data_IF_967655480847
#
_entry.id   IF_967655480847
#
_cell.length_a   1.000
_cell.length_b   1.000
_cell.length_c   1.000
_cell.angle_alpha   90.00
_cell.angle_beta   90.00
_cell.angle_gamma   90.00
#
_symmetry.space_group_name_H-M   'P 1'
#
loop_
_entity.id
_entity.type
_entity.pdbx_description
1 polymer ?
#
# COMPACT_ATOMS: atom_id res chain seq x y z
N UNK A 1 -7.73 -3.25 -0.19
CA UNK A 1 -6.80 -3.13 0.70
C UNK A 1 -5.73 -3.57 -0.09
N UNK A 2 -4.20 -3.39 -0.29
CA UNK A 2 -3.06 -3.30 -1.01
C UNK A 2 -2.19 -4.14 -0.52
N UNK A 3 -2.13 -5.23 -0.70
CA UNK A 3 -1.11 -6.38 -0.37
C UNK A 3 0.29 -5.80 -1.33
N UNK A 4 1.98 -5.45 -0.55
CA UNK A 4 2.48 -5.24 -1.25
C UNK A 4 3.71 -7.05 -1.14
N UNK A 5 4.60 -7.41 -1.73
CA UNK A 5 4.88 -8.75 -1.56
C UNK A 5 5.82 -8.97 -0.07
N UNK A 6 6.50 -10.33 0.13
CA UNK A 6 6.90 -10.91 1.03
C UNK A 6 5.38 -11.28 2.12
N UNK A 7 4.49 -11.06 2.56
CA UNK A 7 3.40 -10.68 3.08
C UNK A 7 2.08 -10.54 2.64
N UNK A 8 1.96 -9.45 2.02
CA UNK A 8 0.56 -8.87 1.32
C UNK A 8 -0.38 -9.97 0.55
N UNK A 9 0.28 -10.34 -0.14
CA UNK A 9 -0.31 -11.88 -1.23
C UNK A 9 -0.94 -13.06 -0.07
N UNK A 10 -0.60 -12.90 0.92
CA UNK A 10 -0.97 -14.25 1.85
C UNK A 10 -2.40 -13.21 2.71
N UNK A 11 -2.38 -12.27 2.96
CA UNK A 11 -3.50 -11.00 3.31
C UNK A 11 -4.32 -11.09 2.14
N UNK A 12 -3.60 -11.02 1.04
CA UNK A 12 -5.15 -10.32 0.39
C UNK A 12 -5.51 -12.12 -0.02
N UNK A 13 -5.21 -12.86 -0.27
CA UNK A 13 -5.48 -14.21 -0.14
C UNK A 13 -6.74 -14.51 1.01
N UNK A 14 -6.26 -14.06 2.23
CA UNK A 14 -7.16 -13.93 3.09
C UNK A 14 -8.28 -13.44 3.18
N UNK A 15 -8.50 -12.13 2.46
CA UNK A 15 -9.35 -11.42 2.29
C UNK A 15 -10.42 -11.40 1.22
N UNK A 16 -10.11 -12.36 0.30
CA UNK A 16 -10.28 -12.42 -1.20
C UNK A 16 -12.07 -13.34 -1.15
N UNK A 17 -12.87 -12.66 -1.78
CA UNK A 17 -14.18 -12.83 -1.65
C UNK A 17 -15.02 -12.33 -0.30
N UNK A 18 -14.32 -11.43 0.33
CA UNK A 18 -15.19 -10.77 1.44
C UNK A 18 -16.16 -9.54 0.85
N UNK A 19 -17.57 -9.62 1.14
CA UNK A 19 -18.43 -8.65 0.79
C UNK A 19 -17.76 -7.29 0.95
N UNK A 20 -18.01 -6.28 -0.23
CA UNK A 20 -17.38 -4.69 -0.11
C UNK A 20 -15.89 -4.46 0.52
N UNK A 21 -15.20 -5.53 0.32
CA UNK A 21 -13.66 -5.41 0.32
C UNK A 21 -12.79 -6.08 -1.07
N UNK A 22 -12.57 -4.90 -1.73
CA UNK A 22 -11.38 -4.75 -3.13
C UNK A 22 -10.16 -4.61 -2.46
N UNK A 23 -9.31 -6.44 -2.92
CA UNK A 23 -8.40 -7.06 -2.62
C UNK A 23 -7.46 -6.52 -4.12
N UNK A 24 -5.78 -5.99 -3.43
CA UNK A 24 -5.03 -5.85 -4.66
C UNK A 24 -3.65 -6.47 -4.67
N UNK A 25 -2.75 -6.88 -5.49
CA UNK A 25 -1.54 -6.81 -5.39
C UNK A 25 -0.61 -5.49 -6.23
N UNK A 26 0.60 -5.41 -5.68
CA UNK A 26 1.28 -4.27 -6.01
C UNK A 26 2.76 -5.06 -6.26
N UNK A 27 3.60 -4.43 -6.95
CA UNK A 27 4.82 -4.98 -7.17
C UNK A 27 6.15 -4.51 -5.89
N UNK A 28 6.12 -3.25 -5.50
CA UNK A 28 6.67 -2.45 -4.32
C UNK A 28 5.57 -1.11 -3.30
N UNK A 29 5.83 -0.52 -2.61
CA UNK A 29 4.95 0.68 -2.01
C UNK A 29 5.04 1.87 -2.66
N UNK A 30 5.23 1.78 -4.19
CA UNK A 30 5.46 2.96 -4.54
C UNK A 30 4.34 2.90 -5.82
N UNK A 31 3.59 1.88 -6.52
CA UNK A 31 3.02 0.75 -7.20
C UNK A 31 1.54 1.22 -6.48
N UNK A 32 1.91 0.59 -4.90
CA UNK A 32 0.87 0.85 -4.17
C UNK A 32 0.43 1.94 -3.97
N UNK A 33 1.01 3.04 -3.83
CA UNK A 33 0.46 4.78 -3.53
C UNK A 33 -0.15 4.50 -4.93
N UNK A 34 0.29 4.35 -5.87
CA UNK A 34 -0.17 5.33 -7.27
C UNK A 34 -1.53 4.24 -7.59
N UNK A 35 -1.70 2.93 -7.32
CA UNK A 35 -2.72 2.34 -7.31
C UNK A 35 -4.00 2.52 -6.17
N UNK A 36 -3.57 2.77 -5.12
CA UNK A 36 -4.01 3.56 -4.03
C UNK A 36 -4.73 4.71 -4.64
N UNK A 37 -4.14 5.70 -5.08
CA UNK A 37 -4.80 7.02 -5.64
C UNK A 37 -5.64 7.38 -6.63
N UNK A 38 -5.06 6.14 -7.39
CA UNK A 38 -6.75 5.48 -8.53
C UNK A 38 -7.43 4.78 -7.89
N UNK A 39 -7.46 4.36 -7.04
CA UNK A 39 -8.77 3.46 -6.37
C UNK A 39 -10.10 3.89 -5.12
N UNK A 40 -8.54 5.08 -4.48
CA UNK A 40 -9.73 6.40 -3.46
C UNK A 40 -10.48 7.03 -4.20
N UNK A 41 -11.46 6.98 -4.11
CA UNK A 41 -12.72 8.18 -4.13
C UNK A 41 -12.30 9.42 -3.55
N UNK A 42 -12.86 10.85 -4.13
CA UNK A 42 -12.65 11.81 -3.82
C UNK A 42 -12.82 11.85 -2.19
N UNK A 43 -12.48 12.37 -1.52
CA UNK A 43 -12.95 12.21 -0.08
C UNK A 43 -12.35 11.28 1.01
N UNK A 44 -11.92 10.29 0.18
CA UNK A 44 -11.18 8.99 0.68
C UNK A 44 -9.93 9.40 1.71
N UNK A 45 -9.60 8.02 2.12
CA UNK A 45 -8.19 8.40 3.06
C UNK A 45 -7.42 7.30 2.86
N UNK A 46 -5.88 6.89 2.04
CA UNK A 46 -5.20 5.84 2.24
C UNK A 46 -4.36 5.87 3.36
N UNK A 47 -4.29 4.87 4.02
CA UNK A 47 -3.49 4.25 5.65
C UNK A 47 -2.81 3.43 5.15
N UNK A 48 -1.50 3.68 5.61
CA UNK A 48 -0.38 2.43 5.58
C UNK A 48 0.12 1.99 6.83
N UNK A 49 -0.96 0.50 6.87
CA UNK A 49 -0.77 -0.26 8.26
C UNK A 49 -0.65 -1.78 7.72
N UNK A 50 0.62 -1.60 7.73
CA UNK A 50 1.34 -3.41 7.20
C UNK A 50 0.92 -3.94 8.24
N UNK A 51 0.93 -4.37 9.33
CA UNK A 51 0.74 -5.35 10.28
C UNK A 51 2.03 -6.41 10.21
N UNK A 52 3.24 -5.84 9.55
CA UNK A 52 4.29 -7.13 9.72
C UNK A 52 5.50 -6.36 9.95
N UNK A 53 6.25 -6.87 10.00
CA UNK A 53 8.06 -6.42 10.25
C UNK A 53 8.53 -5.80 8.84
N UNK A 54 9.31 -4.53 9.37
CA UNK A 54 10.00 -3.60 7.95
C UNK A 54 11.30 -4.35 7.04
N UNK A 55 11.75 -5.08 8.75
CA UNK A 55 13.07 -6.08 7.97
C UNK A 55 12.83 -6.85 6.63
N UNK A 56 14.38 -6.64 5.98
CA UNK A 56 14.26 -7.10 4.29
C UNK A 56 14.17 -6.16 3.59
N UNK A 57 12.70 -5.55 3.09
CA UNK A 57 12.82 -4.53 2.22
C UNK A 57 13.02 -3.25 2.76
N UNK A 58 13.15 -2.96 3.98
CA UNK A 58 13.10 -1.78 4.97
C UNK A 58 14.72 -1.77 5.79
N UNK A 59 15.09 -0.67 6.43
CA UNK A 59 16.19 -0.86 7.14
C UNK A 59 15.26 -0.69 8.49
N UNK A 60 13.90 -0.10 8.71
CA UNK A 60 13.28 0.14 9.61
C UNK A 60 12.07 0.34 9.74
N UNK A 61 11.01 0.66 10.79
CA UNK A 61 9.65 1.36 10.33
C UNK A 61 9.70 2.40 10.05
N UNK A 62 10.47 3.06 10.33
CA UNK A 62 10.81 5.02 9.90
C UNK A 62 11.08 4.88 8.58
N UNK A 63 11.78 4.28 7.87
CA UNK A 63 12.32 3.91 6.17
C UNK A 63 11.51 3.55 5.37
N UNK A 64 10.41 2.48 6.28
CA UNK A 64 9.21 2.40 5.31
C UNK A 64 8.10 3.75 5.49
N UNK A 65 7.96 4.16 6.40
CA UNK A 65 6.95 5.68 6.60
C UNK A 65 7.69 6.76 5.40
N UNK A 66 9.03 6.68 5.32
CA UNK A 66 9.81 7.63 4.89
C UNK A 66 9.55 7.35 3.02
N UNK A 67 9.60 6.04 2.88
CA UNK A 67 9.43 5.80 1.36
C UNK A 67 7.76 5.92 0.85
N UNK A 68 6.39 5.43 2.01
CA UNK A 68 5.83 5.80 1.57
C UNK A 68 5.40 7.49 1.47
N UNK A 69 5.81 8.11 1.92
CA UNK A 69 5.36 9.80 2.45
C UNK A 69 6.42 10.42 0.91
N UNK A 70 7.49 9.55 0.64
CA UNK A 70 8.00 9.92 -0.85
C UNK A 70 6.90 9.57 -1.90
N UNK A 71 6.72 8.06 -1.87
CA UNK A 71 6.13 7.67 -2.83
C UNK A 71 4.46 8.74 -3.22
N UNK A 72 3.55 9.23 -1.86
CA UNK A 72 2.87 10.16 -2.01
C UNK A 72 3.10 11.55 -2.38
N UNK A 73 4.21 12.01 -2.61
CA UNK A 73 4.90 13.53 -3.01
C UNK A 73 4.95 13.11 -4.30
N UNK A 74 5.52 11.86 -4.97
CA UNK A 74 5.88 11.52 -6.43
C UNK A 74 4.94 11.14 -7.35
N UNK A 75 3.74 10.55 -6.45
CA UNK A 75 2.79 10.06 -7.58
C UNK A 75 1.92 11.11 -7.54
N UNK A 76 1.87 12.49 -6.80
CA UNK A 76 0.58 13.54 -6.65
C UNK A 76 0.17 14.26 -8.66
N UNK A 77 -1.02 14.61 -8.66
CA UNK A 77 -1.18 15.13 -9.43
C UNK A 77 -0.24 16.73 -10.27
N UNK A 78 0.52 16.81 -11.18
CA UNK A 78 0.98 17.77 -11.35
C UNK A 78 -0.07 18.92 -11.27
N UNK A 79 -0.26 20.06 -10.22
CA UNK A 79 -1.09 21.25 -10.06
C UNK A 79 -0.76 21.70 -11.19
#
# INVERSE_FOLDING_TARGET
MIGIPDSGERIVAALEGLPGVRTEVAGDLADAVRLARTLTPAGGAVLLSPAAPSYGRFRNFEHRSEVFAQAVRDTAPLM
#
